data_IF_232118445956
#
_entry.id   IF_232118445956
#
_cell.length_a   1.000
_cell.length_b   1.000
_cell.length_c   1.000
_cell.angle_alpha   90.00
_cell.angle_beta   90.00
_cell.angle_gamma   90.00
#
_symmetry.space_group_name_H-M   'P 1'
#
loop_
_entity.id
_entity.type
_entity.pdbx_description
1 polymer ?
#
# COMPACT_ATOMS: atom_id res chain seq x y z
N UNK A 1 -11.76 -16.22 -28.25
CA UNK A 1 -12.32 -16.02 -26.56
C UNK A 1 -14.11 -16.22 -26.86
N UNK A 2 -14.60 -17.01 -26.38
CA UNK A 2 -16.24 -17.20 -26.51
C UNK A 2 -16.52 -17.04 -25.08
N UNK A 3 -16.95 -15.41 -24.58
CA UNK A 3 -17.91 -15.45 -23.46
C UNK A 3 -19.47 -15.46 -23.48
N UNK A 4 -19.71 -17.20 -23.48
CA UNK A 4 -21.11 -17.51 -23.41
C UNK A 4 -21.79 -16.21 -22.53
N UNK A 5 -22.23 -15.38 -22.74
CA UNK A 5 -23.21 -14.41 -21.86
C UNK A 5 -24.02 -14.95 -20.74
N UNK A 6 -23.70 -15.28 -19.74
CA UNK A 6 -24.47 -15.41 -18.53
C UNK A 6 -25.58 -13.97 -18.47
N UNK A 7 -26.58 -13.91 -19.16
CA UNK A 7 -26.96 -12.10 -19.51
C UNK A 7 -27.41 -11.83 -17.86
N UNK A 8 -26.55 -11.81 -17.32
CA UNK A 8 -27.52 -11.35 -15.87
C UNK A 8 -26.64 -10.03 -15.59
N UNK A 9 -26.00 -9.00 -16.36
CA UNK A 9 -25.93 -7.32 -15.67
C UNK A 9 -27.58 -6.91 -15.88
N UNK A 10 -27.24 -6.26 -14.36
CA UNK A 10 -29.06 -5.69 -14.03
C UNK A 10 -29.41 -4.64 -15.32
N UNK A 11 -30.20 -5.00 -15.22
CA UNK A 11 -31.77 -4.14 -16.21
C UNK A 11 -30.57 -3.36 -17.55
N UNK A 12 -31.45 -4.07 -18.73
CA UNK A 12 -31.53 -3.45 -19.88
C UNK A 12 -30.15 -3.59 -20.73
N UNK A 13 -29.32 -4.52 -21.31
CA UNK A 13 -28.86 -4.98 -22.27
C UNK A 13 -27.37 -4.41 -22.90
N UNK A 14 -26.42 -4.20 -21.50
CA UNK A 14 -25.22 -3.65 -22.12
C UNK A 14 -24.00 -3.71 -20.97
N UNK A 15 -24.38 -4.16 -19.48
CA UNK A 15 -23.22 -4.11 -19.15
C UNK A 15 -23.10 -5.79 -18.27
N UNK A 16 -22.44 -6.26 -19.61
CA UNK A 16 -21.99 -7.80 -19.08
C UNK A 16 -21.10 -8.44 -18.53
N UNK A 17 -19.93 -7.66 -18.62
CA UNK A 17 -18.35 -7.36 -18.33
C UNK A 17 -18.07 -6.63 -16.96
N UNK A 18 -18.20 -5.72 -16.94
CA UNK A 18 -18.69 -4.61 -15.73
C UNK A 18 -17.04 -4.46 -15.52
N UNK A 19 -16.11 -4.18 -16.05
CA UNK A 19 -14.50 -3.66 -15.56
C UNK A 19 -14.86 -3.03 -14.12
N UNK A 20 -13.52 -2.67 -13.45
CA UNK A 20 -14.17 -1.96 -11.80
C UNK A 20 -12.54 -2.00 -11.25
N UNK A 21 -11.60 -2.08 -11.61
CA UNK A 21 -10.44 -2.15 -11.03
C UNK A 21 -9.60 -1.97 -11.96
N UNK A 22 -8.84 -1.36 -12.08
CA UNK A 22 -7.62 -1.79 -13.46
C UNK A 22 -6.48 -0.88 -12.46
N UNK A 23 -4.81 -1.67 -12.55
CA UNK A 23 -3.82 -1.32 -11.74
C UNK A 23 -2.51 -1.66 -13.23
N UNK A 24 -1.20 -0.96 -13.27
CA UNK A 24 -0.20 -1.24 -14.11
C UNK A 24 0.58 -0.99 -12.96
N UNK A 25 1.56 -2.53 -13.74
CA UNK A 25 2.83 -3.14 -13.05
C UNK A 25 3.66 -2.32 -13.90
N UNK A 26 4.64 -0.99 -13.45
CA UNK A 26 5.78 -0.59 -14.69
C UNK A 26 6.85 -1.54 -14.91
N UNK A 27 7.24 -2.46 -13.64
CA UNK A 27 8.45 -3.34 -13.75
C UNK A 27 8.09 -4.82 -14.73
N UNK A 28 6.68 -4.95 -14.88
CA UNK A 28 6.19 -6.20 -15.77
C UNK A 28 5.71 -5.43 -16.94
N UNK A 29 5.63 -3.94 -17.14
CA UNK A 29 5.09 -3.43 -18.22
C UNK A 29 3.23 -4.02 -18.64
N UNK A 30 2.88 -4.62 -17.72
CA UNK A 30 1.33 -5.33 -17.59
C UNK A 30 0.31 -4.52 -17.11
N UNK A 31 -0.97 -4.86 -17.10
CA UNK A 31 -2.33 -4.44 -16.90
C UNK A 31 -3.24 -5.64 -16.33
N UNK A 32 -3.67 -5.69 -14.99
CA UNK A 32 -4.23 -5.80 -14.28
C UNK A 32 -5.96 -5.54 -14.30
N UNK A 33 -6.66 -6.27 -14.10
CA UNK A 33 -8.06 -5.46 -14.52
C UNK A 33 -9.56 -6.43 -13.91
N UNK A 34 -10.21 -6.49 -12.60
CA UNK A 34 -11.02 -7.10 -12.01
C UNK A 34 -12.62 -6.93 -13.18
N UNK A 35 -13.19 -8.05 -13.22
CA UNK A 35 -14.48 -7.83 -13.51
C UNK A 35 -15.44 -8.51 -12.33
N UNK A 36 -16.49 -7.77 -12.53
CA UNK A 36 -17.59 -8.19 -11.25
C UNK A 36 -18.13 -9.41 -11.61
N UNK A 37 -19.01 -9.17 -12.90
CA UNK A 37 -19.93 -10.15 -13.42
C UNK A 37 -19.46 -11.54 -14.24
N UNK A 38 -17.82 -11.33 -14.29
CA UNK A 38 -17.02 -13.01 -14.93
C UNK A 38 -16.63 -13.45 -13.50
N UNK A 39 -16.75 -12.55 -12.38
CA UNK A 39 -16.55 -13.15 -11.28
C UNK A 39 -14.70 -13.56 -11.21
N UNK A 40 -14.01 -12.53 -11.80
CA UNK A 40 -12.56 -13.08 -12.32
C UNK A 40 -11.41 -11.60 -12.33
N UNK A 41 -10.45 -12.00 -11.90
CA UNK A 41 -9.58 -11.07 -12.47
C UNK A 41 -8.46 -11.63 -13.40
N UNK A 42 -7.94 -10.42 -14.68
CA UNK A 42 -7.44 -10.94 -15.78
C UNK A 42 -6.14 -10.12 -15.33
N UNK A 43 -4.70 -10.48 -15.88
CA UNK A 43 -3.44 -9.90 -16.78
C UNK A 43 -3.19 -10.09 -17.91
N UNK A 44 -3.17 -8.81 -18.28
CA UNK A 44 -2.60 -8.82 -19.64
C UNK A 44 -1.34 -7.31 -20.16
N UNK A 45 -0.56 -8.46 -21.48
CA UNK A 45 0.89 -7.42 -21.81
C UNK A 45 0.36 -6.37 -22.46
N UNK A 46 0.95 -5.09 -21.56
CA UNK A 46 1.06 -3.78 -22.26
C UNK A 46 2.07 -3.44 -22.68
N UNK A 47 3.12 -4.06 -22.75
CA UNK A 47 4.47 -3.74 -23.48
C UNK A 47 4.04 -4.14 -25.15
N UNK A 48 2.78 -4.39 -25.81
CA UNK A 48 3.03 -4.77 -26.99
C UNK A 48 2.66 -3.78 -27.89
N UNK A 49 2.90 -3.59 -29.37
CA UNK A 49 2.49 -2.30 -30.18
C UNK A 49 0.97 -3.50 -30.94
N UNK A 50 -0.01 -2.15 -31.14
CA UNK A 50 -1.06 -2.75 -31.62
C UNK A 50 -1.71 -3.53 -32.20
N UNK A 51 0.00 -3.78 -33.27
CA UNK A 51 0.07 -5.27 -33.90
C UNK A 51 -0.23 -6.40 -33.34
N UNK A 52 1.12 -6.68 -32.15
CA UNK A 52 1.15 -7.59 -31.32
C UNK A 52 -0.31 -7.55 -30.99
N UNK A 53 -0.80 -6.79 -30.11
CA UNK A 53 -1.90 -6.81 -29.59
C UNK A 53 -3.50 -7.63 -30.14
N UNK A 54 -3.02 -7.30 -31.76
CA UNK A 54 -3.97 -7.92 -32.17
C UNK A 54 -3.96 -9.45 -32.69
N UNK A 55 -2.56 -9.96 -32.05
CA UNK A 55 -2.00 -11.13 -32.51
C UNK A 55 -1.83 -12.13 -31.28
N UNK A 56 -1.40 -13.54 -31.71
CA UNK A 56 -0.74 -14.40 -30.33
C UNK A 56 0.63 -14.21 -30.26
N UNK A 57 1.41 -13.52 -30.37
CA UNK A 57 2.94 -13.30 -30.41
C UNK A 57 2.89 -11.90 -30.05
N UNK A 58 4.27 -11.53 -29.91
CA UNK A 58 5.08 -10.36 -29.24
C UNK A 58 4.98 -9.42 -27.92
N UNK A 59 5.59 -8.77 -27.81
CA UNK A 59 5.16 -8.29 -26.15
C UNK A 59 6.53 -9.06 -25.62
N UNK A 60 6.24 -8.70 -24.21
CA UNK A 60 7.39 -9.15 -23.13
C UNK A 60 7.06 -10.87 -23.05
N UNK A 61 5.88 -11.21 -23.01
CA UNK A 61 5.34 -12.21 -22.90
C UNK A 61 6.07 -12.80 -24.03
N UNK A 62 5.91 -12.63 -24.73
CA UNK A 62 6.29 -13.41 -26.31
C UNK A 62 4.19 -13.94 -26.73
N UNK A 63 2.96 -13.30 -26.06
CA UNK A 63 1.65 -13.95 -25.96
C UNK A 63 0.89 -13.06 -27.26
N UNK A 64 1.12 -12.03 -27.40
CA UNK A 64 0.41 -10.67 -27.93
C UNK A 64 -0.96 -10.30 -27.07
N UNK A 65 -1.37 -10.26 -27.64
CA UNK A 65 -2.90 -9.73 -27.17
C UNK A 65 -3.69 -11.31 -26.00
N UNK A 66 -3.34 -12.42 -26.16
CA UNK A 66 -3.68 -13.28 -25.26
C UNK A 66 -3.61 -12.52 -23.84
N UNK A 67 -4.53 -12.82 -22.93
CA UNK A 67 -4.49 -13.07 -21.64
C UNK A 67 -3.57 -14.16 -20.74
N UNK A 68 -2.57 -13.41 -20.11
CA UNK A 68 -1.40 -13.95 -19.77
C UNK A 68 -1.59 -14.82 -18.60
N UNK A 69 -2.97 -14.54 -17.85
CA UNK A 69 -3.32 -14.40 -16.35
C UNK A 69 -4.84 -14.29 -15.60
N UNK A 70 -5.50 -15.13 -15.42
CA UNK A 70 -7.03 -15.22 -15.05
C UNK A 70 -7.22 -15.93 -13.75
N UNK A 71 -7.60 -15.52 -12.84
CA UNK A 71 -8.10 -15.85 -11.31
C UNK A 71 -9.49 -15.55 -11.76
N UNK A 72 -10.15 -16.92 -10.58
CA UNK A 72 -11.56 -16.51 -10.20
C UNK A 72 -12.33 -18.01 -11.07
N UNK A 73 -13.03 -17.64 -11.62
CA UNK A 73 -14.40 -18.69 -12.20
C UNK A 73 -13.74 -19.39 -13.11
N UNK A 74 -13.48 -20.73 -12.76
CA UNK A 74 -12.26 -21.47 -14.27
C UNK A 74 -13.70 -22.09 -15.15
N UNK A 75 -14.83 -22.05 -14.99
CA UNK A 75 -16.26 -22.03 -15.71
C UNK A 75 -15.99 -21.66 -17.37
N UNK A 76 -15.55 -20.48 -16.84
CA UNK A 76 -15.61 -19.25 -17.94
C UNK A 76 -14.92 -19.12 -19.51
N UNK A 77 -13.74 -20.32 -18.75
CA UNK A 77 -12.34 -20.85 -19.88
C UNK A 77 -12.55 -22.45 -20.26
N UNK A 78 -13.77 -23.10 -19.82
CA UNK A 78 -14.05 -23.99 -20.06
C UNK A 78 -12.87 -25.01 -18.99
N UNK A 79 -12.23 -24.67 -17.99
CA UNK A 79 -11.02 -25.34 -17.03
C UNK A 79 -12.12 -26.21 -16.08
N UNK A 80 -12.09 -27.44 -15.34
CA UNK A 80 -12.31 -28.14 -14.29
C UNK A 80 -11.70 -26.98 -12.70
N UNK A 81 -12.84 -26.90 -12.13
CA UNK A 81 -12.40 -26.76 -10.60
C UNK A 81 -11.34 -27.92 -10.21
N UNK A 82 -11.53 -27.64 -8.32
CA UNK A 82 -11.53 -26.55 -7.33
C UNK A 82 -10.92 -25.23 -7.55
N UNK A 83 -11.61 -24.24 -7.59
CA UNK A 83 -11.05 -23.12 -7.56
C UNK A 83 -12.17 -21.67 -7.03
N UNK A 84 -11.32 -21.50 -5.56
CA UNK A 84 -12.21 -20.19 -5.12
C UNK A 84 -12.53 -19.50 -5.96
N UNK A 85 -13.98 -18.84 -6.04
CA UNK A 85 -14.79 -17.87 -7.12
C UNK A 85 -14.91 -16.32 -6.42
N UNK A 86 -14.53 -15.30 -6.35
CA UNK A 86 -14.37 -14.37 -6.10
C UNK A 86 -16.17 -13.57 -6.27
N UNK A 87 -16.66 -13.07 -5.03
CA UNK A 87 -18.48 -12.82 -5.19
C UNK A 87 -18.28 -11.32 -5.78
N UNK A 88 -18.70 -10.52 -6.52
CA UNK A 88 -18.95 -9.53 -7.24
C UNK A 88 -17.25 -8.93 -6.99
N UNK A 89 -16.16 -9.17 -7.03
CA UNK A 89 -14.79 -8.58 -7.07
C UNK A 89 -14.71 -7.49 -7.50
N UNK A 90 -13.98 -6.54 -6.45
CA UNK A 90 -13.52 -5.01 -7.27
C UNK A 90 -12.50 -4.78 -6.90
N UNK A 91 -11.33 -3.80 -7.21
CA UNK A 91 -10.10 -3.18 -7.09
C UNK A 91 -8.93 -3.83 -6.84
N UNK A 92 -8.69 -4.72 -8.14
CA UNK A 92 -7.45 -5.37 -8.57
C UNK A 92 -6.32 -4.91 -8.66
N UNK A 93 -5.54 -5.25 -7.77
CA UNK A 93 -4.39 -4.52 -8.14
C UNK A 93 -3.03 -5.34 -7.66
N UNK A 94 -1.54 -4.92 -8.20
CA UNK A 94 -0.26 -5.66 -7.04
C UNK A 94 -0.09 -4.78 -6.17
N UNK A 95 0.31 -5.38 -4.71
CA UNK A 95 1.04 -5.38 -3.77
C UNK A 95 2.54 -4.81 -4.06
N UNK A 96 2.84 -2.96 -4.00
CA UNK A 96 4.32 -3.29 -4.42
C UNK A 96 5.31 -3.84 -3.91
N UNK A 97 6.20 -4.26 -4.81
CA UNK A 97 7.14 -5.20 -4.26
C UNK A 97 8.69 -4.76 -4.31
N UNK A 98 8.14 -3.84 -2.50
CA UNK A 98 9.49 -3.00 -2.60
C UNK A 98 9.68 -3.24 -0.80
N UNK A 99 9.54 -4.94 -0.33
CA UNK A 99 10.08 -5.25 0.77
C UNK A 99 8.55 -5.45 1.93
N UNK A 100 7.61 -5.05 0.98
CA UNK A 100 6.04 -4.94 2.47
C UNK A 100 5.89 -6.22 2.09
N UNK A 101 5.07 -6.59 3.09
CA UNK A 101 4.51 -8.35 3.19
C UNK A 101 3.86 -8.14 2.32
N UNK A 102 4.01 -9.66 1.70
CA UNK A 102 3.15 -9.61 0.11
C UNK A 102 3.23 -9.24 -1.31
N UNK A 103 4.89 -8.08 -0.88
CA UNK A 103 4.79 -7.80 -2.75
C UNK A 103 4.75 -8.79 -3.80
N UNK A 104 4.35 -8.16 -4.78
CA UNK A 104 4.15 -8.65 -6.11
C UNK A 104 2.98 -9.43 -5.86
N UNK A 105 2.51 -9.86 -4.82
CA UNK A 105 0.67 -10.34 -4.95
C UNK A 105 0.05 -9.31 -5.54
N UNK A 106 -1.02 -10.12 -6.01
CA UNK A 106 -2.32 -9.53 -6.31
C UNK A 106 -3.55 -9.17 -5.61
N UNK A 107 -3.63 -8.22 -4.82
CA UNK A 107 -4.65 -8.05 -4.25
C UNK A 107 -6.05 -7.51 -4.73
N UNK A 108 -7.13 -7.86 -3.86
CA UNK A 108 -8.69 -7.74 -4.13
C UNK A 108 -9.71 -7.65 -3.00
N UNK A 109 -10.36 -6.64 -3.49
CA UNK A 109 -11.43 -6.46 -2.18
C UNK A 109 -13.10 -7.73 -3.06
N UNK A 110 -13.25 -8.39 -2.11
CA UNK A 110 -13.98 -10.02 -2.52
C UNK A 110 -14.91 -9.39 -2.08
N UNK A 111 -16.34 -8.42 -2.55
CA UNK A 111 -17.31 -7.86 -1.79
C UNK A 111 -18.13 -8.85 -0.76
N UNK A 112 -18.29 -9.82 -1.66
CA UNK A 112 -18.75 -11.84 -1.19
C UNK A 112 -18.11 -12.32 -0.99
N UNK A 113 -16.34 -12.14 -0.62
CA UNK A 113 -15.78 -13.32 -0.25
C UNK A 113 -16.21 -14.30 0.82
N UNK A 114 -16.93 -14.21 1.51
CA UNK A 114 -17.27 -14.72 2.59
C UNK A 114 -18.90 -15.22 3.00
N UNK A 115 -18.81 -16.50 3.54
CA UNK A 115 -20.38 -16.33 4.17
C UNK A 115 -21.58 -15.10 4.57
N UNK A 116 -22.49 -15.33 4.13
CA UNK A 116 -23.60 -14.20 4.43
C UNK A 116 -23.37 -12.78 3.87
N UNK A 117 -22.51 -12.54 2.98
CA UNK A 117 -22.17 -12.00 2.13
C UNK A 117 -21.32 -10.98 2.43
N UNK A 118 -20.43 -11.37 3.36
CA UNK A 118 -19.30 -10.91 4.25
C UNK A 118 -17.95 -10.64 3.50
N UNK A 119 -17.69 -8.98 3.17
CA UNK A 119 -16.62 -8.78 2.34
C UNK A 119 -15.05 -9.18 2.84
N UNK A 120 -14.04 -9.49 2.08
CA UNK A 120 -12.77 -9.84 2.28
C UNK A 120 -11.79 -8.66 1.09
N UNK A 121 -10.64 -8.92 2.16
CA UNK A 121 -9.16 -8.39 0.76
C UNK A 121 -8.71 -9.81 0.91
N UNK A 122 -8.58 -10.39 -0.33
CA UNK A 122 -7.37 -11.63 -0.59
C UNK A 122 -6.41 -11.09 -1.18
N UNK A 123 -5.03 -11.39 -0.91
CA UNK A 123 -4.10 -11.92 -1.81
C UNK A 123 -3.85 -13.34 -2.39
N UNK A 124 -3.72 -12.88 -3.85
CA UNK A 124 -3.21 -13.90 -4.82
C UNK A 124 -1.80 -14.18 -5.06
N UNK A 125 -1.10 -15.10 -4.56
CA UNK A 125 0.39 -15.32 -5.95
C UNK A 125 0.19 -15.89 -6.77
N UNK A 126 0.37 -15.29 -7.83
CA UNK A 126 0.28 -15.43 -8.97
C UNK A 126 1.07 -16.58 -9.33
N UNK A 127 1.34 -17.52 -9.64
CA UNK A 127 1.95 -18.39 -10.08
C UNK A 127 2.85 -18.10 -11.40
N UNK A 128 4.22 -17.40 -11.16
CA UNK A 128 4.99 -16.43 -12.62
C UNK A 128 5.51 -18.11 -13.37
N UNK A 129 5.59 -17.80 -14.56
CA UNK A 129 6.32 -19.09 -15.22
C UNK A 129 8.23 -18.74 -14.76
N UNK A 130 8.91 -20.11 -14.34
CA UNK A 130 9.85 -19.77 -13.46
C UNK A 130 10.75 -19.32 -14.94
N UNK A 131 10.59 -20.23 -16.28
CA UNK A 131 11.60 -19.66 -17.68
C UNK A 131 11.41 -18.16 -18.39
N UNK A 132 9.98 -17.25 -17.72
CA UNK A 132 9.67 -16.21 -18.79
C UNK A 132 9.18 -15.12 -17.40
N UNK A 133 9.19 -14.71 -16.36
CA UNK A 133 9.54 -13.69 -15.55
C UNK A 133 7.90 -12.71 -15.90
N UNK A 134 7.40 -12.58 -17.54
CA UNK A 134 6.23 -12.17 -17.61
C UNK A 134 5.40 -12.89 -18.02
N UNK A 135 5.62 -14.19 -17.67
CA UNK A 135 4.34 -15.41 -17.81
C UNK A 135 3.92 -15.93 -16.75
N UNK A 136 2.98 -16.52 -16.21
CA UNK A 136 1.89 -17.37 -15.57
C UNK A 136 1.92 -18.58 -16.08
N UNK A 137 3.03 -19.36 -15.25
CA UNK A 137 2.64 -20.87 -15.02
C UNK A 137 0.66 -21.51 -15.03
N UNK A 138 0.82 -22.47 -15.52
CA UNK A 138 -0.50 -23.20 -15.71
C UNK A 138 -0.35 -24.79 -16.30
N UNK A 139 -0.62 -25.16 -15.16
CA UNK A 139 -0.97 -26.82 -15.95
C UNK A 139 -1.53 -26.85 -16.17
N UNK A 140 -1.14 -28.21 -17.86
CA UNK A 140 -2.21 -28.23 -19.18
C UNK A 140 -3.42 -28.90 -18.64
N UNK A 141 -4.38 -28.05 -19.46
CA UNK A 141 -5.63 -29.15 -18.81
C UNK A 141 -6.87 -28.58 -17.48
N UNK A 142 -5.78 -27.56 -16.83
CA UNK A 142 -6.48 -26.85 -15.51
C UNK A 142 -6.27 -25.44 -15.15
N UNK A 143 -6.77 -25.23 -14.35
CA UNK A 143 -7.32 -23.68 -14.46
C UNK A 143 -5.78 -22.89 -13.99
N UNK A 144 -5.69 -21.54 -14.17
CA UNK A 144 -4.66 -20.99 -13.36
C UNK A 144 -4.72 -21.12 -11.70
N UNK A 145 -3.41 -21.24 -10.90
CA UNK A 145 -3.73 -21.64 -9.86
C UNK A 145 -3.11 -20.03 -9.31
N UNK A 146 -3.35 -19.77 -7.88
CA UNK A 146 -3.71 -20.93 -6.90
C UNK A 146 -5.10 -21.52 -7.10
N UNK A 147 -5.67 -22.21 -6.15
CA UNK A 147 -6.98 -22.75 -5.94
C UNK A 147 -7.96 -21.99 -5.54
N UNK A 148 -7.27 -21.45 -4.36
CA UNK A 148 -7.39 -20.33 -3.48
C UNK A 148 -6.76 -19.02 -2.36
N UNK A 149 -7.29 -18.27 -2.44
CA UNK A 149 -6.35 -17.02 -1.85
C UNK A 149 -5.29 -17.44 -1.05
N UNK A 150 -3.98 -16.75 -1.01
CA UNK A 150 -2.57 -16.77 -0.58
C UNK A 150 -3.27 -16.04 1.07
N UNK A 151 -3.92 -15.26 1.06
CA UNK A 151 -3.65 -14.16 2.29
C UNK A 151 -5.39 -13.84 2.19
N UNK A 152 -5.86 -13.83 3.15
CA UNK A 152 -7.18 -13.11 3.86
C UNK A 152 -7.53 -12.44 4.50
N UNK A 153 -8.30 -11.54 4.69
CA UNK A 153 -8.31 -10.01 5.81
C UNK A 153 -9.99 -10.35 5.51
N UNK A 154 -10.61 -11.16 6.95
CA UNK A 154 -12.22 -10.87 6.66
C UNK A 154 -12.42 -9.35 7.24
N UNK A 155 -13.12 -8.84 6.52
CA UNK A 155 -13.53 -7.30 6.48
C UNK A 155 -14.43 -6.86 7.53
N UNK A 156 -14.40 -5.93 8.60
CA UNK A 156 -15.04 -5.34 10.18
C UNK A 156 -16.60 -4.75 9.63
N UNK A 157 -16.51 -4.33 8.31
CA UNK A 157 -17.29 -3.49 7.42
C UNK A 157 -17.28 -4.21 6.34
N UNK A 158 -18.59 -4.98 5.33
CA UNK A 158 -18.83 -5.05 4.24
C UNK A 158 -19.52 -4.46 3.46
N UNK A 159 -19.47 -4.74 2.06
CA UNK A 159 -20.28 -3.82 1.21
C UNK A 159 -20.24 -4.79 -0.18
N UNK A 160 -21.52 -4.64 -0.67
CA UNK A 160 -21.70 -6.08 -1.73
C UNK A 160 -21.63 -5.15 -3.20
N UNK A 161 -20.77 -3.97 -3.24
CA UNK A 161 -19.84 -3.66 -4.30
C UNK A 161 -18.96 -2.64 -4.06
N UNK A 162 -18.48 -1.78 -5.75
CA UNK A 162 -17.59 -1.14 -4.77
C UNK A 162 -16.34 -1.44 -4.26
N UNK A 163 -15.84 -0.37 -3.58
CA UNK A 163 -14.66 -0.67 -2.87
C UNK A 163 -13.37 -0.33 -2.95
N UNK A 164 -12.56 -0.56 -2.25
CA UNK A 164 -10.70 -0.44 -2.28
C UNK A 164 -10.15 -0.32 -1.27
N UNK A 165 -9.25 -1.42 -1.45
CA UNK A 165 -8.14 -1.74 -0.91
C UNK A 165 -6.63 -1.29 -0.62
N UNK A 166 -5.84 -0.74 -0.23
CA UNK A 166 -3.97 -0.93 -0.21
C UNK A 166 -3.63 -1.48 1.21
N UNK A 167 -2.27 -2.07 0.75
CA UNK A 167 -1.23 -2.85 1.52
C UNK A 167 -0.65 -1.36 1.97
N UNK A 168 -0.36 -1.14 2.75
CA UNK A 168 0.39 -0.29 3.67
C UNK A 168 2.22 -0.84 3.59
N UNK A 169 3.02 -0.04 3.63
CA UNK A 169 4.16 -0.71 3.66
C UNK A 169 4.47 -1.62 4.99
N UNK A 170 4.23 -1.15 6.00
CA UNK A 170 4.12 -2.26 7.74
C UNK A 170 3.59 -2.95 7.52
N UNK A 171 3.06 -3.68 6.30
CA UNK A 171 1.82 -4.97 6.04
C UNK A 171 0.76 -4.35 6.81
N UNK A 172 0.24 -3.38 7.15
CA UNK A 172 -1.63 -2.79 7.16
C UNK A 172 -1.69 -2.97 6.36
N UNK A 173 -3.21 -2.95 6.54
CA UNK A 173 -4.84 -3.10 5.45
C UNK A 173 -5.24 -1.71 5.25
N UNK A 174 -5.22 -0.64 4.49
CA UNK A 174 -6.07 0.07 4.26
C UNK A 174 -7.68 -0.62 3.57
N UNK A 175 -8.64 -0.44 3.91
CA UNK A 175 -10.15 -0.44 3.72
C UNK A 175 -11.01 0.27 3.63
N UNK A 176 -11.88 0.75 2.83
CA UNK A 176 -13.02 1.57 2.35
C UNK A 176 -13.85 0.71 1.72
N UNK A 177 -14.46 -0.10 2.42
CA UNK A 177 -15.81 -0.42 2.50
C UNK A 177 -16.90 0.91 2.08
N UNK A 178 -17.45 0.89 0.96
CA UNK A 178 -18.67 1.86 0.10
C UNK A 178 -19.54 1.35 0.68
N UNK A 179 -20.45 2.55 0.89
CA UNK A 179 -21.79 2.55 1.50
C UNK A 179 -22.69 1.74 -0.31
N UNK A 180 -22.26 1.84 -1.31
CA UNK A 180 -22.82 1.95 -2.47
C UNK A 180 -23.65 3.37 -3.20
N UNK A 181 -24.45 3.37 -4.05
CA UNK A 181 -24.65 4.43 -4.25
C UNK A 181 -25.79 5.33 -3.39
N UNK A 182 -25.11 6.36 -3.04
CA UNK A 182 -25.95 7.10 -2.04
C UNK A 182 -25.94 6.89 -0.47
N UNK A 183 -24.97 5.90 -0.20
CA UNK A 183 -24.52 5.29 0.96
C UNK A 183 -23.65 5.77 1.73
N UNK A 184 -23.63 5.72 2.84
CA UNK A 184 -22.54 5.87 2.99
C UNK A 184 -21.50 5.15 3.67
N UNK A 185 -19.95 5.19 3.23
CA UNK A 185 -19.29 3.97 3.26
C UNK A 185 -17.80 4.28 4.64
N UNK A 186 -17.33 3.09 4.89
CA UNK A 186 -16.23 3.09 6.52
C UNK A 186 -14.95 3.17 5.64
N UNK A 187 -14.23 3.88 5.73
CA UNK A 187 -12.76 3.93 5.87
C UNK A 187 -11.76 3.28 7.26
N UNK A 188 -11.09 2.66 7.19
CA UNK A 188 -10.41 2.07 8.65
C UNK A 188 -8.88 1.32 8.14
N UNK A 189 -8.07 1.14 8.81
CA UNK A 189 -6.83 0.46 8.63
C UNK A 189 -6.91 -0.69 9.83
N UNK A 190 -6.66 -1.59 9.23
CA UNK A 190 -6.04 -2.84 10.23
C UNK A 190 -4.80 -3.36 10.23
N UNK A 191 -4.11 -3.43 11.19
CA UNK A 191 -2.69 -4.33 11.44
C UNK A 191 -2.77 -5.82 11.00
N UNK A 192 -1.75 -6.43 11.22
CA UNK A 192 -1.31 -7.99 10.38
C UNK A 192 -2.37 -8.81 11.37
N UNK A 193 -2.95 -8.83 12.77
CA UNK A 193 -3.67 -9.17 13.58
C UNK A 193 -5.19 -9.14 13.45
N UNK A 194 -5.49 -8.10 12.43
CA UNK A 194 -6.70 -7.43 11.99
C UNK A 194 -7.32 -6.81 12.98
N UNK A 195 -6.80 -5.80 13.60
CA UNK A 195 -6.83 -4.96 14.99
C UNK A 195 -7.25 -3.40 14.00
N UNK A 196 -8.01 -2.78 14.13
CA UNK A 196 -8.51 -1.26 13.66
C UNK A 196 -7.30 -0.99 14.49
N UNK A 197 -6.42 0.02 13.68
CA UNK A 197 -5.23 0.83 14.57
C UNK A 197 -5.79 2.14 13.68
N UNK A 198 -6.71 2.68 12.78
CA UNK A 198 -7.36 3.81 12.45
C UNK A 198 -8.66 3.59 11.88
N UNK A 199 -9.10 4.61 12.64
CA UNK A 199 -10.80 4.94 11.88
C UNK A 199 -11.44 3.80 13.43
N UNK A 200 -12.94 3.62 12.52
CA UNK A 200 -13.33 3.61 11.88
C UNK A 200 -14.13 5.24 11.34
N UNK A 201 -14.01 5.86 9.93
CA UNK A 201 -13.97 7.13 9.26
C UNK A 201 -15.27 6.49 8.55
N UNK A 202 -16.16 7.23 8.49
CA UNK A 202 -17.79 7.38 7.78
C UNK A 202 -17.24 8.19 6.64
N UNK A 203 -17.59 8.20 5.77
CA UNK A 203 -17.24 8.76 4.40
C UNK A 203 -18.23 8.02 3.06
N UNK A 204 -18.60 9.29 2.45
CA UNK A 204 -19.94 8.62 1.43
C UNK A 204 -18.96 8.91 -0.21
N UNK A 205 -17.71 7.39 -0.34
CA UNK A 205 -16.95 6.89 -1.29
C UNK A 205 -16.91 5.44 -1.82
N UNK A 206 -16.88 5.59 -2.73
CA UNK A 206 -17.23 4.68 -3.72
C UNK A 206 -16.25 3.51 -3.74
N UNK A 207 -14.81 4.45 -3.61
CA UNK A 207 -13.43 4.10 -3.78
C UNK A 207 -12.80 4.93 -3.28
N UNK A 208 -11.99 4.71 -2.13
CA UNK A 208 -10.58 5.47 -1.45
C UNK A 208 -9.63 4.65 -1.49
N UNK A 209 -8.41 5.45 -1.60
CA UNK A 209 -7.00 5.07 -1.44
C UNK A 209 -6.68 5.64 -0.24
N UNK A 210 -5.24 5.07 0.35
CA UNK A 210 -4.25 5.41 1.28
C UNK A 210 -2.85 5.88 0.17
N UNK A 211 -2.91 6.81 0.54
CA UNK A 211 -0.98 7.21 -0.11
C UNK A 211 -0.15 7.28 1.29
N UNK A 212 1.00 6.57 1.33
CA UNK A 212 1.83 6.74 2.64
C UNK A 212 2.84 8.39 1.85
N UNK A 213 3.40 9.06 3.30
CA UNK A 213 3.64 10.27 3.31
C UNK A 213 4.88 10.63 2.31
N UNK A 214 5.39 9.46 2.18
CA UNK A 214 6.71 9.17 1.40
C UNK A 214 6.21 9.19 -0.35
N UNK A 215 5.22 8.91 -0.35
CA UNK A 215 4.76 8.36 -2.07
C UNK A 215 4.89 10.10 -2.62
N UNK A 216 5.56 10.29 -3.93
CA UNK A 216 6.06 11.21 -5.16
C UNK A 216 4.74 12.39 -4.79
N UNK A 217 3.58 11.96 -5.26
CA UNK A 217 2.81 12.71 -5.30
C UNK A 217 2.10 13.52 -3.97
N UNK A 218 2.90 13.29 -2.67
CA UNK A 218 2.09 13.23 -1.34
C UNK A 218 3.40 15.02 -1.23
N UNK A 219 4.66 14.50 -1.50
CA UNK A 219 5.73 15.56 -1.53
C UNK A 219 5.25 16.36 -2.71
N UNK A 220 5.05 16.68 -3.98
CA UNK A 220 4.68 17.18 -4.59
C UNK A 220 3.28 18.15 -4.43
N UNK A 221 2.50 17.74 -3.68
CA UNK A 221 1.09 18.55 -2.62
C UNK A 221 1.82 19.24 -1.66
N UNK A 222 2.34 18.32 -1.06
CA UNK A 222 2.86 19.70 0.59
C UNK A 222 2.75 21.18 0.39
N UNK A 223 2.95 21.97 -0.78
CA UNK A 223 2.56 23.29 -0.90
C UNK A 223 1.66 23.61 -0.96
N UNK A 224 0.66 23.05 -1.30
CA UNK A 224 -0.83 22.89 -1.33
C UNK A 224 -1.96 22.60 -0.23
N UNK A 225 -1.29 21.23 0.31
CA UNK A 225 -2.02 21.05 1.81
C UNK A 225 -2.28 21.95 2.90
N UNK A 226 -3.40 21.83 3.54
CA UNK A 226 -3.38 22.45 4.33
C UNK A 226 -2.72 22.30 5.62
N UNK A 227 -2.29 23.24 6.29
CA UNK A 227 -1.24 23.29 8.10
C UNK A 227 -2.05 21.48 8.67
N UNK A 228 -3.38 21.70 8.86
CA UNK A 228 -3.93 20.44 9.18
C UNK A 228 -3.72 18.70 8.82
N UNK A 229 -3.84 19.12 7.25
CA UNK A 229 -3.58 17.64 6.64
C UNK A 229 -1.60 17.41 6.40
N UNK A 230 -0.80 18.85 6.79
CA UNK A 230 0.54 18.72 6.45
C UNK A 230 0.72 18.34 7.82
N UNK A 231 0.22 18.05 8.50
CA UNK A 231 0.46 17.78 10.39
C UNK A 231 0.68 15.93 10.16
N UNK A 232 -0.39 15.53 9.70
CA UNK A 232 -0.67 14.04 9.78
C UNK A 232 0.86 13.39 8.70
N UNK A 233 0.71 13.83 7.70
CA UNK A 233 1.98 12.98 6.88
C UNK A 233 3.39 13.56 7.50
N UNK A 234 3.92 14.94 8.11
CA UNK A 234 5.17 15.47 8.75
C UNK A 234 5.27 16.05 9.85
N UNK A 235 4.08 15.40 10.54
CA UNK A 235 3.90 15.34 12.11
C UNK A 235 4.86 13.86 12.07
N UNK A 236 5.75 13.86 12.38
CA UNK A 236 6.68 12.63 13.14
C UNK A 236 5.28 12.18 13.86
N UNK A 237 4.51 11.43 13.55
CA UNK A 237 4.01 10.85 14.75
C UNK A 237 5.16 10.12 15.42
N UNK A 238 5.48 10.15 16.31
CA UNK A 238 5.69 9.90 17.75
C UNK A 238 4.75 8.46 17.71
N UNK A 239 5.25 7.65 17.15
CA UNK A 239 4.65 6.30 17.34
C UNK A 239 5.76 5.99 18.69
N UNK A 240 5.02 6.26 19.88
CA UNK A 240 6.41 5.85 21.18
C UNK A 240 6.88 4.41 20.31
N UNK A 241 7.93 4.35 19.63
CA UNK A 241 9.42 4.30 19.56
C UNK A 241 10.04 4.65 20.92
N UNK A 242 9.10 3.58 21.94
CA UNK A 242 9.40 3.71 23.44
C UNK A 242 10.20 4.79 24.03
N UNK A 243 10.29 5.90 24.05
CA UNK A 243 10.95 7.10 24.77
C UNK A 243 12.48 6.82 25.45
N UNK A 244 12.71 5.63 25.38
CA UNK A 244 13.45 5.01 26.46
C UNK A 244 14.98 4.68 25.28
N UNK A 245 14.80 4.96 23.75
CA UNK A 245 15.81 4.67 23.31
C UNK A 245 16.86 6.18 22.87
N UNK A 246 16.56 6.77 23.00
CA UNK A 246 17.39 8.27 22.34
C UNK A 246 16.67 9.38 23.91
N UNK A 247 17.29 10.11 24.50
CA UNK A 247 17.05 11.53 25.50
C UNK A 247 17.96 12.33 25.19
N UNK A 248 16.86 13.78 24.58
CA UNK A 248 17.88 14.92 24.72
C UNK A 248 17.70 15.61 25.74
N UNK A 249 19.08 16.33 26.27
CA UNK A 249 18.33 16.53 27.89
C UNK A 249 19.47 17.64 27.96
N UNK A 250 19.27 18.72 29.35
CA UNK A 250 17.97 18.96 29.30
C UNK A 250 17.21 19.88 28.36
N UNK A 251 16.14 19.75 28.17
CA UNK A 251 15.00 20.37 26.79
C UNK A 251 13.71 21.14 28.01
N UNK A 252 14.25 22.55 28.41
CA UNK A 252 14.81 23.61 27.76
C UNK A 252 16.33 23.26 27.82
N UNK A 253 17.38 24.39 27.08
CA UNK A 253 18.60 24.37 27.32
C UNK A 253 19.38 25.76 27.70
N UNK A 254 20.44 26.06 28.05
CA UNK A 254 21.16 27.11 28.13
C UNK A 254 22.18 26.99 26.63
N UNK A 255 21.56 26.06 25.85
CA UNK A 255 22.48 25.87 24.36
C UNK A 255 23.53 25.07 24.57
N UNK A 256 23.64 23.65 25.88
CA UNK A 256 24.26 22.49 26.27
C UNK A 256 23.43 21.57 26.20
N UNK A 257 23.25 20.80 25.19
CA UNK A 257 22.32 19.33 25.26
C UNK A 257 23.25 18.01 25.85
N UNK A 258 22.14 17.13 25.94
CA UNK A 258 23.20 15.67 26.25
C UNK A 258 22.46 14.98 25.35
N UNK A 259 22.57 14.04 24.32
CA UNK A 259 22.28 12.86 23.84
C UNK A 259 22.77 11.08 24.45
N UNK A 260 21.76 10.70 25.12
CA UNK A 260 21.90 9.61 25.57
C UNK A 260 20.97 8.78 24.71
N UNK A 261 21.65 7.41 24.30
CA UNK A 261 21.36 6.45 23.30
C UNK A 261 20.97 5.11 24.38
N UNK A 262 20.01 4.28 23.91
CA UNK A 262 19.83 2.60 24.51
C UNK A 262 21.21 1.89 24.17
N UNK A 263 21.25 0.94 24.57
CA UNK A 263 21.60 -0.30 24.39
C UNK A 263 21.70 -1.01 22.99
N UNK A 264 20.23 -0.75 22.53
CA UNK A 264 19.71 -1.20 21.26
C UNK A 264 20.26 -0.24 19.98
N UNK A 265 20.50 0.46 20.32
CA UNK A 265 21.04 1.08 18.94
C UNK A 265 22.79 1.41 19.06
N UNK A 266 22.99 0.66 17.86
CA UNK A 266 24.54 0.47 17.52
C UNK A 266 25.38 1.54 17.10
N UNK A 267 24.42 2.53 16.10
CA UNK A 267 25.17 3.52 15.49
C UNK A 267 23.71 5.03 14.86
N UNK A 268 24.21 5.73 14.77
CA UNK A 268 23.38 6.72 14.60
C UNK A 268 24.38 8.15 13.81
N UNK A 269 23.53 9.27 13.22
CA UNK A 269 23.87 10.06 13.13
C UNK A 269 23.10 11.18 13.70
N UNK A 270 23.04 12.50 13.87
CA UNK A 270 22.42 13.26 14.48
C UNK A 270 23.00 15.07 13.46
N UNK A 271 22.21 15.23 12.80
CA UNK A 271 21.60 16.94 12.50
C UNK A 271 21.03 17.89 13.22
N UNK A 272 21.59 19.27 13.72
CA UNK A 272 20.96 20.58 14.57
C UNK A 272 20.45 20.95 13.39
N UNK A 273 19.52 21.59 12.92
CA UNK A 273 18.93 22.67 12.16
C UNK A 273 18.08 23.85 12.85
N UNK A 274 18.32 24.99 12.68
CA UNK A 274 17.70 26.20 13.26
C UNK A 274 16.19 26.26 13.17
N UNK A 275 15.85 27.12 13.06
CA UNK A 275 14.14 27.40 13.01
C UNK A 275 13.80 28.08 11.61
N UNK A 276 14.94 28.17 10.55
CA UNK A 276 14.45 28.41 9.40
C UNK A 276 15.03 26.83 8.39
N UNK A 277 15.21 25.89 8.94
CA UNK A 277 15.69 24.86 8.25
C UNK A 277 17.67 24.86 7.73
N UNK A 278 18.27 25.94 8.36
CA UNK A 278 19.36 25.78 8.06
C UNK A 278 20.53 24.73 9.01
N UNK A 279 20.84 23.84 8.41
CA UNK A 279 22.11 22.78 9.34
C UNK A 279 22.84 23.59 9.88
N UNK A 280 23.10 23.50 11.22
CA UNK A 280 24.50 24.56 11.79
C UNK A 280 25.14 23.43 12.53
N UNK A 281 25.40 22.17 12.84
CA UNK A 281 25.61 21.29 13.28
C UNK A 281 25.41 19.53 12.91
N UNK A 282 26.63 18.95 12.82
CA UNK A 282 26.34 17.58 12.00
C UNK A 282 27.05 16.91 13.24
N UNK A 283 26.59 15.40 13.13
CA UNK A 283 27.75 13.94 14.09
C UNK A 283 27.64 12.93 13.56
N UNK A 284 28.52 12.01 13.08
CA UNK A 284 27.92 11.19 12.66
C UNK A 284 28.84 9.59 13.43
N UNK A 285 28.04 8.71 13.35
CA UNK A 285 28.54 7.81 13.59
C UNK A 285 28.88 7.63 15.13
N UNK A 286 27.60 8.04 15.99
CA UNK A 286 27.74 8.46 17.32
C UNK A 286 26.92 6.86 17.69
N UNK A 287 27.86 6.28 18.67
CA UNK A 287 27.72 5.01 19.02
C UNK A 287 26.95 4.56 20.55
N UNK A 288 26.01 4.01 21.33
CA UNK A 288 25.76 3.38 22.57
C UNK A 288 26.38 3.63 23.37
N UNK A 289 25.90 4.02 24.66
CA UNK A 289 26.65 3.93 26.11
C UNK A 289 27.34 5.13 26.27
N UNK A 290 27.33 6.13 25.27
CA UNK A 290 28.09 7.70 25.05
C UNK A 290 27.61 8.60 24.97
N UNK A 291 27.39 9.24 26.06
CA UNK A 291 26.48 10.38 26.24
C UNK A 291 27.20 11.22 25.26
N UNK A 292 26.80 12.08 24.13
CA UNK A 292 27.29 13.09 23.24
C UNK A 292 26.96 14.42 23.96
N UNK A 293 27.85 15.20 23.98
CA UNK A 293 27.49 16.69 24.43
C UNK A 293 27.39 17.72 22.94
N UNK A 294 26.51 17.93 22.96
CA UNK A 294 25.86 19.22 21.86
C UNK A 294 26.45 20.29 22.49
N UNK A 295 27.05 21.55 22.06
CA UNK A 295 27.35 22.54 22.17
C UNK A 295 26.67 23.39 21.12
N UNK A 296 25.69 24.20 21.28
CA UNK A 296 24.99 25.23 20.84
C UNK A 296 24.75 26.81 20.91
N UNK A 297 25.76 26.84 22.29
CA UNK A 297 25.19 28.56 22.93
C UNK A 297 26.01 29.52 22.27
N UNK A 298 26.81 28.91 21.00
CA UNK A 298 27.48 30.56 20.27
C UNK A 298 26.74 30.97 19.05
N UNK A 299 24.99 30.03 19.21
CA UNK A 299 24.21 29.71 18.08
C UNK A 299 23.08 31.39 18.87
N UNK A 300 22.22 31.82 18.05
CA UNK A 300 21.13 32.70 18.66
C UNK A 300 19.84 31.40 19.10
N UNK A 301 19.22 32.41 20.44
CA UNK A 301 18.05 31.64 20.99
C UNK A 301 17.17 31.61 20.13
N UNK A 302 16.47 29.94 20.79
CA UNK A 302 15.34 29.70 19.73
C UNK A 302 15.14 28.43 19.74
N UNK A 303 14.14 27.69 18.57
CA UNK A 303 14.00 26.45 18.68
C UNK A 303 14.76 25.98 17.31
N UNK A 304 15.24 24.65 18.11
CA UNK A 304 16.53 24.13 17.03
C UNK A 304 15.93 22.57 17.37
N UNK A 305 15.86 21.86 15.43
CA UNK A 305 15.91 20.47 15.48
C UNK A 305 16.68 19.77 14.63
N UNK A 306 16.71 18.74 15.66
CA UNK A 306 17.33 17.55 16.23
C UNK A 306 16.81 16.47 15.36
N UNK A 307 17.57 16.17 13.72
CA UNK A 307 17.53 15.14 13.39
C UNK A 307 18.21 14.12 13.33
N UNK A 308 17.67 12.93 13.59
CA UNK A 308 18.26 11.63 14.31
C UNK A 308 18.09 10.45 12.79
N UNK A 309 19.51 9.80 12.72
CA UNK A 309 19.76 9.11 11.67
C UNK A 309 19.91 7.67 12.31
N UNK A 310 18.89 6.86 12.02
CA UNK A 310 19.42 5.45 12.06
C UNK A 310 19.21 4.74 10.81
N UNK A 311 20.57 3.73 10.03
CA UNK A 311 19.73 2.97 9.43
C UNK A 311 19.32 3.23 8.46
N UNK A 312 18.58 4.63 7.61
CA UNK A 312 17.74 5.00 6.87
C UNK A 312 16.86 5.55 7.48
N UNK A 313 16.19 5.53 8.81
CA UNK A 313 15.42 6.12 9.82
C UNK A 313 15.50 7.26 9.76
N UNK A 314 14.89 8.46 10.05
CA UNK A 314 14.79 9.62 10.58
C UNK A 314 14.20 9.99 11.75
N UNK A 315 14.59 10.62 13.00
CA UNK A 315 14.19 11.08 14.31
C UNK A 315 14.07 12.18 14.19
N UNK A 316 13.01 13.28 14.84
CA UNK A 316 13.60 14.51 14.69
C UNK A 316 12.76 14.78 16.01
N UNK A 317 13.36 15.56 16.97
CA UNK A 317 13.02 16.24 17.86
C UNK A 317 12.90 18.07 18.09
N UNK A 318 12.01 18.44 18.45
CA UNK A 318 12.00 19.94 18.83
C UNK A 318 12.31 20.46 20.33
N UNK A 319 13.66 21.38 20.24
CA UNK A 319 14.26 21.71 21.67
C UNK A 319 13.94 23.31 21.45
N UNK A 320 13.58 23.59 22.40
CA UNK A 320 13.51 25.20 22.74
C UNK A 320 14.91 25.21 23.64
N UNK A 321 15.45 26.51 23.10
CA UNK A 321 16.51 27.08 23.75
C UNK A 321 15.98 28.43 24.64
N UNK A 322 15.78 28.15 25.77
CA UNK A 322 15.57 29.28 26.87
C UNK A 322 15.57 30.46 26.46
N UNK A 323 14.84 31.22 26.57
CA UNK A 323 14.26 32.84 26.36
C UNK A 323 15.09 33.83 27.63
N UNK A 324 15.34 33.39 28.88
CA UNK A 324 15.51 33.78 29.69
C UNK A 324 16.65 34.97 29.51
#
# INVERSE_FOLDING_TARGET
>A
MHLEGTSKAGGGGGDWFHVNGVDYNEDLDQIAFSSRFASEIYIIDHSTTTAEAASHSGGNSGMGGDILYRWGNPSNYNMPGPQIIPGAVHDVRWITDDGRPNGGFLQIFNNIGVSNNQSSVDGIDAPVDPNNPYNYYRVNGQAFGPSSYSTRYVCAYSAPGQSASDRMYNGNIFVNASGGQGGAGVMYEVDQNGTIVWGPYNADSQKAFRYECEHPAITSLEPYMNSTATTSCFSTSFEDLQTELISIYPNPSNGNFNIILSADIKEISVKVHNSIGQEILKFDNLKAYNTQKIDISNYPQGFYHFSIFKDCLLYTSPSPRDLS
#
